data_IF_248801909812
#
_entry.id   IF_248801909812
#
_cell.length_a   1.000
_cell.length_b   1.000
_cell.length_c   1.000
_cell.angle_alpha   90.00
_cell.angle_beta   90.00
_cell.angle_gamma   90.00
#
_symmetry.space_group_name_H-M   'P 1'
#
loop_
_entity.id
_entity.type
_entity.pdbx_description
1 polymer ?
#
# COMPACT_ATOMS: atom_id res chain seq x y z
N UNK A 1 12.74 -3.43 -10.49
CA UNK A 1 13.78 -4.73 -9.96
C UNK A 1 14.63 -4.17 -8.84
N UNK A 2 14.97 -2.39 -8.71
CA UNK A 2 15.96 -2.12 -7.68
C UNK A 2 14.87 -1.82 -6.54
N UNK A 3 13.70 -2.12 -6.46
CA UNK A 3 12.25 -1.70 -5.71
C UNK A 3 12.57 -2.44 -3.95
N UNK A 4 13.33 -3.92 -4.37
CA UNK A 4 13.20 -4.19 -3.26
C UNK A 4 14.14 -4.75 -2.65
N UNK A 5 15.69 -4.82 -3.61
CA UNK A 5 17.04 -4.15 -3.03
C UNK A 5 16.84 -3.09 -1.81
N UNK A 6 16.20 -1.77 -2.22
CA UNK A 6 15.65 -0.54 -1.15
C UNK A 6 14.85 -1.04 0.08
N UNK A 7 13.89 -2.20 -0.12
CA UNK A 7 13.28 -2.72 0.72
C UNK A 7 14.46 -3.31 1.78
N UNK A 8 15.77 -4.19 1.53
CA UNK A 8 16.13 -5.09 2.33
C UNK A 8 15.77 -6.78 1.81
N UNK A 9 15.27 -6.86 0.81
CA UNK A 9 14.08 -7.81 0.60
C UNK A 9 15.18 -8.58 -1.05
N UNK A 10 14.83 -9.78 -1.02
CA UNK A 10 15.41 -10.80 -2.40
C UNK A 10 14.42 -10.88 -2.48
N UNK A 11 14.32 -11.17 -3.96
CA UNK A 11 13.55 -11.56 -5.39
C UNK A 11 13.02 -13.56 -4.85
N UNK A 12 13.58 -13.78 -4.02
CA UNK A 12 13.09 -15.08 -3.56
C UNK A 12 12.13 -15.30 -1.60
N UNK A 13 12.41 -14.05 -1.40
CA UNK A 13 11.46 -13.79 -0.29
C UNK A 13 10.21 -13.63 -0.70
N UNK A 14 9.40 -13.15 -1.73
CA UNK A 14 8.78 -12.96 -2.18
C UNK A 14 7.80 -13.62 -3.53
N UNK A 15 7.30 -14.46 -3.22
CA UNK A 15 6.42 -15.18 -4.40
C UNK A 15 6.26 -14.34 -6.10
N UNK A 16 6.74 -15.00 -7.02
CA UNK A 16 5.87 -14.97 -8.25
C UNK A 16 4.06 -14.29 -8.33
N UNK A 17 3.99 -15.17 -7.88
CA UNK A 17 1.94 -14.52 -7.48
C UNK A 17 2.01 -13.51 -6.81
N UNK A 18 2.44 -13.19 -5.64
CA UNK A 18 2.54 -11.98 -4.71
C UNK A 18 2.90 -10.71 -5.68
N UNK A 19 3.95 -10.98 -6.23
CA UNK A 19 4.68 -9.92 -7.07
C UNK A 19 3.75 -9.93 -8.31
N UNK A 20 3.19 -10.50 -9.32
CA UNK A 20 2.11 -10.68 -10.26
C UNK A 20 0.73 -9.52 -10.07
N UNK A 21 0.43 -10.08 -8.92
CA UNK A 21 -0.88 -9.39 -7.91
C UNK A 21 -0.10 -7.73 -7.71
N UNK A 22 0.60 -7.35 -7.40
CA UNK A 22 1.23 -6.07 -6.65
C UNK A 22 1.34 -5.14 -8.51
N UNK A 23 1.84 -6.00 -9.31
CA UNK A 23 1.96 -5.31 -10.77
C UNK A 23 0.45 -5.22 -11.36
N UNK A 24 -0.47 -6.35 -11.29
CA UNK A 24 -1.91 -5.94 -11.55
C UNK A 24 -2.51 -4.65 -11.24
N UNK A 25 -2.26 -4.60 -9.53
CA UNK A 25 -2.83 -3.49 -8.64
C UNK A 25 -2.01 -1.76 -9.43
N UNK A 26 -0.74 -1.92 -9.29
CA UNK A 26 -0.49 -0.95 -10.10
C UNK A 26 -1.20 -0.16 -11.90
N UNK A 27 -0.61 -1.24 -12.60
CA UNK A 27 -1.19 -1.31 -13.96
C UNK A 27 -2.67 -0.70 -13.79
N UNK A 28 -3.62 -1.15 -12.94
CA UNK A 28 -4.94 -0.24 -12.77
C UNK A 28 -5.27 0.33 -12.26
N UNK A 29 -4.39 1.51 -12.27
CA UNK A 29 -4.76 2.50 -11.18
C UNK A 29 -5.01 2.43 -9.71
N UNK A 30 -4.81 1.20 -9.14
CA UNK A 30 -5.27 1.44 -7.66
C UNK A 30 -4.32 1.41 -6.82
N UNK A 31 -3.41 2.32 -6.80
CA UNK A 31 -3.00 2.94 -5.70
C UNK A 31 -2.72 4.56 -6.04
N UNK A 32 -2.81 5.22 -4.37
CA UNK A 32 -3.90 7.14 -4.04
C UNK A 32 -3.23 7.23 -3.07
N UNK A 33 -2.57 8.25 -3.32
CA UNK A 33 -1.91 9.38 -2.61
C UNK A 33 -2.69 10.51 -2.35
N UNK A 34 -3.21 10.44 -1.06
CA UNK A 34 -3.61 11.61 -0.61
C UNK A 34 -3.04 12.56 0.31
N UNK A 35 -2.83 13.98 0.21
CA UNK A 35 -2.23 14.83 1.11
C UNK A 35 -3.04 16.09 1.52
N UNK A 36 -3.48 16.02 2.69
CA UNK A 36 -4.23 16.77 3.58
C UNK A 36 -3.71 18.27 3.69
N UNK A 37 -4.99 19.03 4.07
CA UNK A 37 -4.25 20.25 3.66
C UNK A 37 -5.18 21.27 4.65
N UNK A 38 -4.56 21.76 5.19
CA UNK A 38 -3.83 22.22 5.56
C UNK A 38 -1.89 21.70 6.29
N UNK A 39 -2.41 20.66 6.86
CA UNK A 39 -1.46 19.50 7.68
C UNK A 39 -0.34 19.11 6.99
N UNK A 40 -0.28 18.69 5.53
CA UNK A 40 0.41 18.09 5.34
C UNK A 40 0.89 16.66 5.17
N UNK A 41 -0.39 16.13 6.62
CA UNK A 41 -0.36 14.82 6.61
C UNK A 41 -0.38 13.89 5.24
N UNK A 42 0.18 12.96 5.07
CA UNK A 42 -0.09 11.85 3.74
C UNK A 42 -0.55 10.39 4.17
N UNK A 43 -1.24 10.20 3.56
CA UNK A 43 -1.68 8.85 3.46
C UNK A 43 -1.85 8.21 2.39
N UNK A 44 -1.44 6.45 2.05
CA UNK A 44 -1.33 6.34 0.72
C UNK A 44 -2.68 4.80 1.31
N UNK A 45 -3.60 4.64 -0.07
CA UNK A 45 -4.51 3.81 -0.46
C UNK A 45 -4.23 2.90 -1.12
N UNK A 46 -4.64 1.56 -1.00
CA UNK A 46 -4.58 0.59 -2.12
C UNK A 46 -6.05 0.06 -2.27
N UNK A 47 -6.69 0.24 -3.52
CA UNK A 47 -7.63 -0.25 -3.77
C UNK A 47 -7.87 -1.32 -4.03
N UNK A 48 -8.64 -2.14 -2.97
CA UNK A 48 -8.53 -3.84 -3.07
C UNK A 48 -9.55 -4.15 -4.15
N UNK A 49 -10.72 -5.76 -4.21
CA UNK A 49 -11.94 -5.57 -4.50
C UNK A 49 -12.91 -5.35 -3.75
N UNK A 50 -12.53 -5.60 -2.10
CA UNK A 50 -13.66 -5.46 -1.24
C UNK A 50 -13.90 -4.58 -0.33
N UNK A 51 -12.08 -4.08 -0.44
CA UNK A 51 -12.40 -2.75 0.24
C UNK A 51 -10.91 -1.70 0.07
N UNK A 52 -10.87 -0.71 0.75
CA UNK A 52 -9.67 0.02 0.30
C UNK A 52 -8.81 -0.22 1.78
N UNK A 53 -7.23 -0.14 1.50
CA UNK A 53 -6.17 -0.82 2.29
C UNK A 53 -5.18 0.29 2.52
N UNK A 54 -5.40 0.95 3.76
CA UNK A 54 -4.62 1.82 4.47
C UNK A 54 -3.35 1.15 4.32
N UNK A 55 -2.17 1.99 3.77
CA UNK A 55 -0.80 1.37 3.64
C UNK A 55 0.19 2.96 4.56
N UNK A 56 0.47 2.38 5.15
CA UNK A 56 2.52 3.03 5.50
C UNK A 56 3.12 2.59 4.87
N UNK A 57 3.85 3.36 4.02
CA UNK A 57 4.84 2.37 2.81
C UNK A 57 5.86 1.87 4.10
N UNK A 58 6.44 0.86 3.64
CA UNK A 58 7.56 -0.15 4.33
C UNK A 58 6.88 -0.25 6.05
N UNK A 59 6.09 0.21 6.22
CA UNK A 59 5.74 -0.30 8.00
C UNK A 59 4.30 -1.00 7.64
N UNK A 60 3.68 -1.15 7.41
CA UNK A 60 1.64 -0.80 7.41
C UNK A 60 0.90 -1.73 6.68
N UNK A 61 0.13 -2.42 6.36
CA UNK A 61 -1.11 -2.54 5.72
C UNK A 61 -2.11 -2.85 6.68
N UNK A 62 -3.36 -2.52 6.13
CA UNK A 62 -4.91 -2.94 6.78
C UNK A 62 -5.28 -4.20 6.62
N UNK A 63 -4.44 -4.95 5.64
CA UNK A 63 -4.72 -6.35 4.96
C UNK A 63 -4.34 -7.45 6.00
N UNK A 64 -5.63 -8.30 6.33
CA UNK A 64 -4.79 -10.05 6.86
C UNK A 64 -3.80 -10.27 6.14
N UNK A 65 -3.41 -10.41 5.10
CA UNK A 65 -2.11 -11.25 4.17
C UNK A 65 -0.85 -10.10 5.42
N UNK A 66 -0.90 -9.05 5.46
CA UNK A 66 -0.19 -8.22 6.19
C UNK A 66 0.12 -9.16 7.86
N UNK A 67 -1.37 -8.71 8.74
CA UNK A 67 -1.32 -9.64 9.53
C UNK A 67 -0.83 -11.31 9.91
N UNK A 68 -1.49 -11.81 8.69
CA UNK A 68 -1.15 -13.16 9.23
C UNK A 68 0.09 -13.45 8.37
N UNK A 69 0.50 -13.53 7.20
CA UNK A 69 1.91 -13.41 6.88
C UNK A 69 2.93 -12.63 6.72
N UNK A 70 2.78 -11.47 7.12
CA UNK A 70 4.59 -10.96 7.75
C UNK A 70 4.12 -10.01 8.93
N UNK A 71 3.22 -10.03 9.67
CA UNK A 71 3.61 -9.86 11.20
C UNK A 71 3.51 -11.36 12.09
N UNK A 72 2.30 -12.20 12.00
CA UNK A 72 2.16 -13.19 12.89
C UNK A 72 3.48 -14.61 12.50
N UNK A 73 2.34 -15.08 11.07
CA UNK A 73 3.86 -16.15 10.82
C UNK A 73 4.93 -15.97 9.98
N UNK A 74 5.66 -14.47 10.01
CA UNK A 74 6.51 -14.29 8.91
C UNK A 74 7.09 -14.96 8.03
N UNK A 75 6.03 -15.29 6.95
CA UNK A 75 6.17 -16.16 6.11
C UNK A 75 6.83 -15.67 4.86
N UNK A 76 6.51 -14.05 4.85
CA UNK A 76 6.44 -13.08 3.51
C UNK A 76 7.31 -12.12 4.44
N UNK A 77 8.27 -11.13 3.66
CA UNK A 77 8.41 -9.81 4.50
C UNK A 77 7.19 -8.93 4.49
N UNK A 78 6.64 -9.01 3.24
CA UNK A 78 5.31 -7.83 2.92
C UNK A 78 4.36 -8.72 1.99
N UNK A 79 2.57 -8.05 2.21
CA UNK A 79 2.04 -8.46 1.32
C UNK A 79 2.21 -7.49 0.08
N UNK A 80 0.88 -8.21 -0.50
CA UNK A 80 1.32 -7.08 -2.19
C UNK A 80 0.43 -6.30 -2.20
N UNK A 81 0.12 -5.29 -1.35
CA UNK A 81 -0.31 -3.99 -1.17
C UNK A 81 0.55 -2.81 -1.05
N UNK A 82 1.43 -3.44 -0.15
CA UNK A 82 2.60 -2.50 -0.02
C UNK A 82 3.78 -2.62 -0.91
N UNK A 83 4.03 -4.11 -1.62
CA UNK A 83 4.67 -4.40 -2.72
C UNK A 83 4.15 -3.58 -3.79
N UNK A 84 2.56 -3.06 -3.61
CA UNK A 84 2.15 -2.26 -4.88
C UNK A 84 2.74 -1.23 -4.44
N UNK A 85 2.28 -0.25 -3.60
CA UNK A 85 2.40 0.89 -3.08
C UNK A 85 3.93 1.61 -3.33
N UNK A 86 5.05 0.44 -2.96
CA UNK A 86 6.33 0.57 -3.34
C UNK A 86 6.68 0.67 -5.04
N UNK A 87 6.11 -0.18 -5.34
CA UNK A 87 6.24 -0.04 -6.88
C UNK A 87 5.72 0.93 -7.67
N UNK A 88 4.36 1.04 -7.16
CA UNK A 88 4.01 2.52 -7.53
C UNK A 88 4.75 3.52 -7.37
N UNK A 89 4.86 4.16 -6.07
CA UNK A 89 5.99 5.53 -5.65
C UNK A 89 6.96 5.26 -6.22
N UNK A 90 8.02 4.44 -6.68
CA UNK A 90 9.20 4.26 -7.32
C UNK A 90 8.74 4.56 -8.89
N UNK A 91 7.54 4.26 -9.90
CA UNK A 91 7.35 4.15 -11.00
C UNK A 91 6.88 5.58 -11.20
N UNK A 92 6.44 6.41 -10.45
CA UNK A 92 5.38 7.34 -10.31
C UNK A 92 3.96 7.01 -10.92
N UNK A 93 3.61 5.72 -10.82
CA UNK A 93 2.34 5.26 -10.92
C UNK A 93 1.17 5.25 -9.64
N UNK A 94 0.58 6.33 -9.66
CA UNK A 94 -0.52 6.30 -8.70
C UNK A 94 -0.98 7.70 -9.07
N UNK A 95 -2.55 7.75 -8.25
CA UNK A 95 -3.40 9.02 -8.26
C UNK A 95 -2.72 9.63 -7.29
N UNK A 96 -2.96 11.26 -7.29
CA UNK A 96 -2.93 12.11 -6.28
C UNK A 96 -3.44 12.72 -5.56
N UNK A 97 -4.06 13.26 -4.35
CA UNK A 97 -5.38 13.89 -3.94
C UNK A 97 -5.01 14.92 -3.03
N UNK A 98 -5.52 16.23 -3.35
CA UNK A 98 -5.45 17.38 -2.34
C UNK A 98 -6.61 17.31 -1.94
N UNK A 99 -6.85 17.10 -0.09
CA UNK A 99 -8.10 16.60 0.22
C UNK A 99 -7.86 17.75 1.98
N UNK A 100 -9.16 18.61 2.24
CA UNK A 100 -8.98 19.60 3.36
C UNK A 100 -8.49 18.51 4.65
N UNK A 101 -7.96 18.58 5.89
CA UNK A 101 -7.86 17.83 7.03
C UNK A 101 -9.34 17.56 7.36
N UNK A 102 -10.36 18.40 7.28
CA UNK A 102 -11.83 17.86 7.70
C UNK A 102 -12.51 16.58 6.80
N UNK A 103 -12.41 17.09 5.42
CA UNK A 103 -12.75 16.06 4.93
C UNK A 103 -11.73 14.31 4.89
N UNK A 104 -10.75 14.91 5.08
CA UNK A 104 -10.15 13.53 5.48
C UNK A 104 -9.97 12.91 6.86
N UNK A 105 -10.66 13.34 7.81
CA UNK A 105 -10.84 12.32 9.20
C UNK A 105 -12.26 12.04 8.79
N UNK A 106 -12.89 12.18 7.59
CA UNK A 106 -13.89 11.34 7.65
C UNK A 106 -13.63 9.96 6.67
N UNK A 107 -12.58 10.24 5.46
CA UNK A 107 -12.18 9.55 4.88
C UNK A 107 -11.47 8.23 5.51
N UNK A 108 -10.53 8.94 6.80
CA UNK A 108 -9.99 8.04 7.87
C UNK A 108 -10.59 6.96 8.33
N UNK A 109 -11.75 7.41 8.77
CA UNK A 109 -12.91 6.59 9.55
C UNK A 109 -12.94 5.82 8.85
N UNK A 110 -13.39 5.95 7.47
CA UNK A 110 -13.58 4.81 6.66
C UNK A 110 -13.36 4.03 6.61
N UNK A 111 -11.48 4.26 6.31
CA UNK A 111 -10.68 3.15 6.07
C UNK A 111 -9.81 2.47 7.17
N UNK A 112 -10.00 3.10 8.45
CA UNK A 112 -10.37 2.36 9.93
C UNK A 112 -10.94 1.25 10.36
N UNK A 113 -12.58 1.38 9.20
CA UNK A 113 -13.30 0.24 9.51
C UNK A 113 -12.33 -1.17 9.22
N UNK A 114 -12.65 -2.17 9.80
CA UNK A 114 -11.76 -3.13 9.60
C UNK A 114 -12.94 -4.59 9.48
#
# INVERSE_FOLDING_TARGET
>A
MQVLQELGISLDDVSLKRLKKAIEVVNRGRVKKYIFVPSGRVTWIVVGRRKDYWVIPRLYCSCDDFYINVISRRSTPLCYHLLAQAIAERTGRYDVFSVSDEEGEKLEEEWRKV
#
